data_IF_718320032591
#
_entry.id   IF_718320032591
#
_cell.length_a   1.000
_cell.length_b   1.000
_cell.length_c   1.000
_cell.angle_alpha   90.00
_cell.angle_beta   90.00
_cell.angle_gamma   90.00
#
_symmetry.space_group_name_H-M   'P 1'
#
loop_
_entity.id
_entity.type
_entity.pdbx_description
1 polymer ?
#
# COMPACT_ATOMS: atom_id res chain seq x y z
N UNK A 1 14.55 -12.62 5.73
CA UNK A 1 13.15 -12.46 5.93
C UNK A 1 12.59 -13.74 4.23
N UNK A 2 11.88 -14.96 5.10
CA UNK A 2 11.58 -16.44 4.31
C UNK A 2 10.31 -16.36 4.02
N UNK A 3 9.53 -15.46 3.59
CA UNK A 3 8.40 -15.39 3.32
C UNK A 3 8.16 -14.36 2.74
N UNK A 4 8.72 -13.60 2.17
CA UNK A 4 8.18 -12.59 1.18
C UNK A 4 7.73 -13.09 -0.39
N UNK A 5 6.64 -12.61 -0.89
CA UNK A 5 6.46 -12.54 -2.19
C UNK A 5 7.55 -12.01 -3.54
N UNK A 6 7.87 -12.79 -3.81
CA UNK A 6 8.82 -12.20 -5.41
C UNK A 6 8.17 -12.12 -6.70
N UNK A 7 7.82 -10.89 -6.83
CA UNK A 7 7.09 -10.40 -8.16
C UNK A 7 8.55 -10.12 -9.61
N UNK A 8 9.63 -10.34 -9.52
CA UNK A 8 10.49 -9.87 -10.47
C UNK A 8 10.01 -10.83 -11.74
N UNK A 9 10.69 -10.76 -12.93
CA UNK A 9 10.24 -10.95 -14.03
C UNK A 9 10.58 -12.86 -14.27
N UNK A 10 9.34 -13.40 -14.03
CA UNK A 10 9.43 -14.98 -14.56
C UNK A 10 9.51 -15.41 -15.65
N UNK A 11 9.87 -15.46 -16.61
CA UNK A 11 9.72 -15.81 -18.08
C UNK A 11 9.01 -15.01 -19.08
N UNK A 12 9.71 -13.68 -18.70
CA UNK A 12 8.61 -12.90 -19.95
C UNK A 12 7.51 -12.25 -19.52
N UNK A 13 6.89 -13.03 -18.05
CA UNK A 13 5.77 -12.90 -16.80
C UNK A 13 5.61 -11.64 -16.65
N UNK A 14 4.77 -10.90 -15.82
CA UNK A 14 5.13 -10.09 -14.20
C UNK A 14 4.11 -11.35 -13.59
N UNK A 15 4.21 -11.13 -12.18
CA UNK A 15 3.53 -12.00 -11.32
C UNK A 15 3.11 -10.95 -10.50
N UNK A 16 2.08 -10.90 -10.10
CA UNK A 16 1.07 -9.72 -9.11
C UNK A 16 0.06 -10.41 -8.23
N UNK A 17 -1.00 -9.90 -7.38
CA UNK A 17 -1.98 -10.28 -6.87
C UNK A 17 -2.88 -9.45 -6.86
N UNK A 18 -4.46 -10.11 -7.33
CA UNK A 18 -5.98 -9.57 -6.44
C UNK A 18 -6.53 -10.05 -5.66
N UNK A 19 -6.65 -8.61 -5.13
CA UNK A 19 -7.92 -9.47 -3.71
C UNK A 19 -9.38 -8.63 -4.42
N UNK A 20 -9.79 -9.47 -4.47
CA UNK A 20 -11.67 -8.93 -5.10
C UNK A 20 -12.25 -7.80 -4.38
N UNK A 21 -12.90 -7.06 -4.68
CA UNK A 21 -13.45 -6.21 -3.72
C UNK A 21 -14.02 -6.24 -2.65
N UNK A 22 -14.27 -5.71 -1.70
CA UNK A 22 -15.19 -5.73 -0.82
C UNK A 22 -15.24 -4.49 0.15
N UNK A 23 -16.02 -5.10 1.11
CA UNK A 23 -16.70 -3.46 1.84
C UNK A 23 -15.34 -3.46 3.10
N UNK A 24 -14.48 -3.82 3.20
CA UNK A 24 -12.99 -3.88 3.89
C UNK A 24 -12.39 -2.45 3.38
N UNK A 25 -12.27 -2.59 1.84
CA UNK A 25 -11.26 -2.18 0.87
C UNK A 25 -12.00 -0.79 -0.56
N UNK A 26 -13.28 -0.71 0.34
CA UNK A 26 -14.17 0.81 0.26
C UNK A 26 -13.97 1.90 0.97
N UNK A 27 -12.45 2.12 0.99
CA UNK A 27 -11.97 3.34 2.13
C UNK A 27 -12.24 4.49 1.30
N UNK A 28 -13.15 5.64 1.52
CA UNK A 28 -13.60 6.62 1.08
C UNK A 28 -13.09 8.00 1.92
N UNK A 29 -11.97 7.59 3.16
CA UNK A 29 -12.07 8.68 3.70
C UNK A 29 -10.33 8.23 4.32
N UNK A 30 -10.25 8.53 5.72
CA UNK A 30 -8.49 8.23 5.98
C UNK A 30 -8.08 6.92 5.49
N UNK A 31 -6.59 7.01 5.29
CA UNK A 31 -6.19 5.80 4.87
C UNK A 31 -4.56 5.73 5.23
N UNK A 32 -4.61 4.29 5.57
CA UNK A 32 -2.65 4.27 5.66
C UNK A 32 -2.69 3.12 4.97
N UNK A 33 -1.11 2.84 4.33
CA UNK A 33 -0.33 1.54 4.03
C UNK A 33 0.41 1.65 4.40
N UNK A 34 0.79 0.56 4.62
CA UNK A 34 1.76 0.37 5.41
C UNK A 34 2.66 -1.80 4.69
N UNK A 35 3.98 -1.35 4.64
CA UNK A 35 4.71 -2.88 3.73
C UNK A 35 6.13 -2.69 3.82
N UNK A 36 6.81 -3.78 3.66
CA UNK A 36 8.02 -3.99 3.38
C UNK A 36 8.00 -4.34 1.49
N UNK A 37 9.37 -3.47 1.21
CA UNK A 37 9.75 -4.07 0.39
C UNK A 37 11.21 -4.08 -0.35
N UNK A 38 11.78 -4.74 -1.05
CA UNK A 38 13.05 -4.57 -1.96
C UNK A 38 12.91 -4.45 -3.20
N UNK A 39 13.32 -3.84 -3.98
CA UNK A 39 13.42 -3.21 -5.13
C UNK A 39 14.44 -3.84 -5.84
N UNK A 40 14.62 -3.91 -7.22
CA UNK A 40 15.47 -5.02 -7.81
C UNK A 40 16.60 -3.77 -8.93
N UNK A 41 15.83 -2.64 -9.23
CA UNK A 41 16.46 -1.37 -9.41
C UNK A 41 16.32 -1.33 -11.02
N UNK A 42 15.10 -1.06 -11.60
CA UNK A 42 14.47 -0.42 -12.96
C UNK A 42 13.81 0.47 -12.67
N UNK A 43 14.65 1.89 -13.62
CA UNK A 43 13.95 2.96 -13.71
C UNK A 43 12.38 3.03 -14.51
N UNK A 44 11.79 2.17 -14.48
CA UNK A 44 10.01 2.39 -14.97
C UNK A 44 9.58 2.60 -13.53
N UNK A 45 8.09 2.86 -13.96
CA UNK A 45 7.54 3.11 -12.87
C UNK A 45 6.91 2.04 -12.82
N UNK A 46 6.56 1.26 -11.16
CA UNK A 46 6.24 0.54 -10.38
C UNK A 46 4.65 0.38 -10.20
N UNK A 47 3.57 -0.11 -9.74
CA UNK A 47 2.69 -0.16 -8.77
C UNK A 47 2.58 -1.05 -7.77
N UNK A 48 3.13 -1.08 -6.76
CA UNK A 48 3.58 -1.29 -5.46
C UNK A 48 1.81 -2.24 -5.09
N UNK A 49 0.68 -1.00 -4.80
CA UNK A 49 -0.58 -1.12 -4.18
C UNK A 49 -1.53 -0.39 -4.74
N UNK A 50 -2.49 -0.64 -5.76
CA UNK A 50 -3.52 -0.01 -6.39
C UNK A 50 -4.64 -0.48 -5.84
N UNK A 51 -5.46 0.17 -5.85
CA UNK A 51 -7.28 0.56 -5.56
C UNK A 51 -7.51 0.81 -6.54
N UNK A 52 -8.36 -0.14 -7.69
CA UNK A 52 -8.96 0.10 -8.77
C UNK A 52 -7.81 0.95 -10.19
N UNK A 53 -7.56 0.25 -11.54
CA UNK A 53 -7.12 0.55 -12.26
C UNK A 53 -7.45 1.03 -14.05
N UNK A 54 -9.09 0.65 -13.83
CA UNK A 54 -9.88 1.55 -14.96
C UNK A 54 -10.03 2.77 -14.60
N UNK A 55 -10.14 4.04 -15.69
CA UNK A 55 -10.16 4.98 -15.87
C UNK A 55 -12.36 5.10 -15.10
N UNK A 56 -12.22 5.97 -13.93
CA UNK A 56 -13.83 6.08 -13.72
C UNK A 56 -14.19 5.17 -12.55
N UNK A 57 -12.67 3.82 -12.29
CA UNK A 57 -12.65 3.03 -11.21
C UNK A 57 -11.59 3.58 -10.38
N UNK A 58 -10.45 4.58 -10.48
CA UNK A 58 -9.51 4.27 -9.41
C UNK A 58 -9.97 5.00 -8.31
N UNK A 59 -9.19 4.51 -7.21
CA UNK A 59 -9.23 4.78 -5.71
C UNK A 59 -8.35 5.21 -5.70
N UNK A 60 -7.01 4.87 -5.67
CA UNK A 60 -5.57 5.56 -5.18
C UNK A 60 -4.37 4.00 -4.92
N UNK A 61 -3.16 5.12 -5.46
CA UNK A 61 -1.78 3.59 -5.50
C UNK A 61 -0.69 4.38 -4.80
N UNK A 62 -0.15 3.45 -3.90
CA UNK A 62 1.29 3.77 -4.20
C UNK A 62 2.16 2.99 -4.63
N UNK A 63 3.12 3.95 -5.66
CA UNK A 63 4.06 3.42 -6.75
C UNK A 63 5.59 4.11 -6.23
N UNK A 64 6.30 3.00 -6.88
CA UNK A 64 7.77 3.78 -6.93
C UNK A 64 8.02 4.30 -8.63
N UNK A 65 8.55 5.26 -8.82
CA UNK A 65 8.47 6.14 -10.14
C UNK A 65 10.30 6.44 -10.52
N UNK A 66 10.44 6.83 -11.45
CA UNK A 66 11.99 6.82 -11.97
C UNK A 66 12.89 7.89 -10.64
N UNK A 67 13.66 7.65 -10.35
CA UNK A 67 15.01 7.78 -10.11
C UNK A 67 14.91 7.15 -8.22
N UNK A 68 13.92 6.05 -7.65
CA UNK A 68 13.96 5.91 -6.55
C UNK A 68 12.48 6.78 -5.60
N UNK A 69 12.01 7.28 -6.90
CA UNK A 69 10.82 8.48 -6.23
C UNK A 69 9.33 7.36 -5.37
N UNK A 70 8.88 7.80 -4.13
CA UNK A 70 7.86 7.25 -3.48
C UNK A 70 7.23 8.41 -4.00
N UNK A 71 5.48 7.66 -4.69
CA UNK A 71 4.65 8.35 -5.00
C UNK A 71 3.06 8.11 -4.73
N UNK A 72 2.54 8.38 -4.02
CA UNK A 72 1.27 7.88 -3.58
C UNK A 72 0.14 8.71 -4.70
N UNK A 73 -0.64 8.47 -4.73
CA UNK A 73 -1.83 8.75 -5.68
C UNK A 73 -3.26 8.38 -4.81
N UNK A 74 -4.00 9.54 -4.99
CA UNK A 74 -6.10 9.47 -5.25
C UNK A 74 -6.84 10.05 -5.98
N UNK A 75 -7.65 9.84 -6.44
CA UNK A 75 -9.05 10.39 -7.05
C UNK A 75 -10.53 10.74 -5.70
N UNK A 76 -10.81 11.79 -6.24
CA UNK A 76 -12.38 11.78 -5.56
C UNK A 76 -13.02 11.12 -6.54
N UNK A 77 -12.68 10.45 -7.94
CA UNK A 77 -14.05 10.90 -8.80
C UNK A 77 -14.13 9.46 -9.99
N UNK A 78 -12.73 8.63 -9.41
CA UNK A 78 -12.00 7.85 -10.28
C UNK A 78 -11.39 7.79 -11.17
N UNK A 79 -11.66 9.37 -11.76
CA UNK A 79 -10.87 9.52 -12.88
C UNK A 79 -9.61 9.71 -13.42
N UNK A 80 -9.12 9.65 -14.34
CA UNK A 80 -7.78 9.97 -14.63
C UNK A 80 -6.99 11.29 -14.25
N UNK A 81 -8.05 11.93 -14.93
CA UNK A 81 -7.27 13.58 -14.62
C UNK A 81 -7.65 14.41 -13.38
N UNK A 82 -8.91 13.69 -12.47
CA UNK A 82 -8.57 14.05 -11.29
C UNK A 82 -7.76 13.29 -9.93
N UNK A 83 -6.60 12.89 -10.56
CA UNK A 83 -6.00 12.28 -9.93
C UNK A 83 -4.91 13.41 -8.90
N UNK A 84 -4.65 13.54 -7.59
CA UNK A 84 -4.13 14.29 -6.78
C UNK A 84 -2.68 13.50 -6.23
N UNK A 85 -1.96 13.94 -5.94
CA UNK A 85 -0.49 13.02 -5.31
C UNK A 85 0.60 13.72 -4.59
N UNK A 86 1.05 12.91 -3.56
CA UNK A 86 2.42 13.17 -3.40
C UNK A 86 3.77 12.57 -3.79
N UNK A 87 4.88 13.51 -3.73
CA UNK A 87 6.03 12.78 -3.98
C UNK A 87 7.36 12.99 -2.95
N UNK A 88 7.93 11.82 -3.03
CA UNK A 88 9.12 11.80 -2.20
C UNK A 88 10.20 11.31 -2.66
N UNK A 89 11.39 12.29 -3.05
CA UNK A 89 12.73 12.19 -4.44
C UNK A 89 14.17 11.12 -3.58
N UNK A 90 14.20 10.35 -4.56
CA UNK A 90 15.20 9.58 -3.82
C UNK A 90 15.33 8.59 -2.67
N UNK A 91 13.38 8.53 -2.20
CA UNK A 91 14.14 7.78 -0.97
C UNK A 91 13.77 6.28 -1.08
N UNK A 92 13.80 5.68 -2.14
CA UNK A 92 13.31 4.12 -2.34
C UNK A 92 14.59 3.49 -2.91
N UNK A 93 15.35 2.68 -2.12
CA UNK A 93 16.47 2.24 -2.31
C UNK A 93 16.68 1.02 -3.18
N UNK A 94 17.52 0.64 -3.95
CA UNK A 94 17.60 -0.57 -4.92
C UNK A 94 18.29 -1.84 -4.05
N UNK A 95 17.55 -2.61 -4.34
CA UNK A 95 18.62 -3.93 -3.60
C UNK A 95 18.50 -4.32 -2.16
N UNK A 96 17.56 -3.39 -0.92
CA UNK A 96 17.63 -3.11 0.29
C UNK A 96 16.44 -3.56 0.47
N UNK A 97 16.10 -4.25 1.72
CA UNK A 97 14.71 -4.24 2.32
C UNK A 97 14.60 -2.70 3.00
N UNK A 98 13.47 -1.86 2.69
CA UNK A 98 12.58 -0.86 3.16
C UNK A 98 11.43 -0.91 3.85
N UNK A 99 10.82 -0.82 4.96
CA UNK A 99 9.68 -0.54 5.35
C UNK A 99 8.87 0.66 4.52
N UNK A 100 7.94 0.97 4.22
CA UNK A 100 7.12 2.07 3.99
C UNK A 100 5.74 1.89 4.58
N UNK A 101 5.38 3.47 4.99
CA UNK A 101 4.49 3.68 5.49
C UNK A 101 3.43 4.83 4.88
N UNK A 102 2.75 5.08 3.70
CA UNK A 102 2.20 6.17 3.82
C UNK A 102 0.63 6.48 4.32
N UNK A 103 -0.06 7.49 4.40
CA UNK A 103 -0.88 8.27 5.60
C UNK A 103 -1.73 8.85 4.31
N UNK A 104 -2.85 9.13 4.60
CA UNK A 104 -3.98 9.92 4.01
C UNK A 104 -4.89 10.70 5.19
N UNK A 105 -5.31 11.52 5.62
CA UNK A 105 -5.63 12.71 5.86
C UNK A 105 -6.77 12.92 5.55
N UNK A 106 -8.29 12.74 5.17
CA UNK A 106 -9.34 12.97 4.87
C UNK A 106 -9.84 14.80 5.23
N UNK A 107 -9.57 14.87 6.13
CA UNK A 107 -10.26 16.24 7.42
C UNK A 107 -8.63 16.73 7.56
N UNK A 108 -7.17 16.55 6.89
CA UNK A 108 -6.36 17.63 6.90
C UNK A 108 -6.17 19.18 6.48
N UNK A 109 -4.95 19.36 6.29
CA UNK A 109 -4.77 20.76 6.02
C UNK A 109 -5.75 21.86 5.49
N UNK A 110 -6.36 22.25 7.05
CA UNK A 110 -7.66 23.44 6.93
C UNK A 110 -8.99 22.73 6.02
N UNK A 111 -8.84 21.29 6.02
CA UNK A 111 -9.71 20.36 5.22
C UNK A 111 -10.18 19.98 4.19
N UNK A 112 -8.65 20.27 3.67
CA UNK A 112 -8.30 19.76 2.30
C UNK A 112 -7.04 17.92 2.67
N UNK A 113 -6.94 17.22 2.15
CA UNK A 113 -6.46 16.38 2.39
C UNK A 113 -4.99 16.15 2.79
N UNK A 114 -4.27 15.36 3.69
CA UNK A 114 -2.68 15.75 3.98
C UNK A 114 -2.15 14.06 3.90
N UNK A 115 -1.33 13.46 3.04
CA UNK A 115 -0.42 13.11 2.50
C UNK A 115 0.76 12.69 3.29
N UNK A 116 1.38 12.12 4.46
CA UNK A 116 2.53 11.61 5.00
C UNK A 116 3.23 10.71 4.27
N UNK A 117 4.41 10.09 4.16
CA UNK A 117 5.43 9.09 4.38
C UNK A 117 6.30 9.00 4.87
N UNK A 118 6.65 7.44 5.94
CA UNK A 118 7.79 7.02 6.76
C UNK A 118 8.37 6.06 5.46
N UNK A 119 10.19 6.34 5.80
CA UNK A 119 10.59 5.12 5.22
C UNK A 119 11.28 4.54 6.35
N UNK A 120 11.56 3.58 6.63
CA UNK A 120 12.40 3.14 7.94
C UNK A 120 12.53 3.45 8.96
N UNK A 121 10.86 4.10 9.64
CA UNK A 121 10.34 5.13 10.49
C UNK A 121 10.72 6.07 11.15
N UNK A 122 11.54 6.89 10.03
CA UNK A 122 11.38 7.86 9.24
C UNK A 122 10.89 8.91 8.32
N UNK A 123 10.12 10.06 8.96
CA UNK A 123 9.25 11.05 8.17
C UNK A 123 9.86 11.44 6.55
N UNK A 124 9.42 11.57 5.59
CA UNK A 124 10.58 12.05 4.96
C UNK A 124 9.21 13.31 4.30
N UNK A 125 10.09 13.92 3.58
CA UNK A 125 9.09 15.38 2.69
C UNK A 125 8.41 14.87 1.82
N UNK A 126 7.28 15.29 1.75
CA UNK A 126 6.21 14.26 0.87
C UNK A 126 5.83 15.44 0.27
N UNK A 127 5.44 15.73 -0.80
CA UNK A 127 5.41 17.12 -1.84
C UNK A 127 4.13 16.86 -3.07
N UNK A 128 3.17 17.59 -2.32
CA UNK A 128 1.66 17.45 -3.25
C UNK A 128 2.25 18.19 -4.79
N UNK A 129 0.85 17.71 -5.19
CA UNK A 129 1.07 18.24 -6.79
C UNK A 129 0.56 19.38 -6.90
N UNK A 130 -0.68 19.41 -5.93
CA UNK A 130 -1.56 20.04 -5.98
C UNK A 130 -2.61 20.39 -4.58
N UNK A 131 -3.65 20.91 -4.17
CA UNK A 131 -4.83 20.15 -3.23
C UNK A 131 -5.10 19.33 -3.30
N UNK A 132 -4.50 18.04 -2.24
CA UNK A 132 -5.51 16.85 -2.10
C UNK A 132 -6.85 16.56 -2.08
N UNK A 133 -7.58 16.15 -2.46
CA UNK A 133 -9.19 15.71 -2.23
C UNK A 133 -8.94 15.45 -0.46
N UNK A 134 -10.21 15.84 -0.33
CA UNK A 134 -10.87 15.04 1.06
C UNK A 134 -11.79 14.09 1.12
N UNK A 135 -11.48 13.70 -0.31
CA UNK A 135 -12.46 12.17 0.24
C UNK A 135 -11.80 11.44 -1.14
N UNK A 136 -11.74 9.48 -1.11
CA UNK A 136 -11.15 8.88 -1.96
C UNK A 136 -12.52 8.10 -2.61
N UNK A 137 -12.28 8.34 -3.50
CA UNK A 137 -13.52 7.32 -4.65
C UNK A 137 -13.44 5.60 -4.38
N UNK A 138 -14.84 6.05 -3.97
CA UNK A 138 -15.09 4.40 -3.78
C UNK A 138 -15.42 3.19 -4.54
N UNK A 139 -14.32 2.47 -5.31
CA UNK A 139 -14.16 1.94 -6.50
C UNK A 139 -14.96 0.79 -6.45
N UNK A 140 -15.33 -0.07 -7.05
CA UNK A 140 -15.95 -1.21 -7.23
C UNK A 140 -14.70 -2.64 -8.11
N UNK A 141 -13.63 -1.77 -8.09
CA UNK A 141 -12.77 -3.00 -8.85
C UNK A 141 -12.05 -3.50 -7.69
N UNK A 142 -11.29 -4.49 -7.20
CA UNK A 142 -9.67 -5.32 -6.51
C UNK A 142 -9.09 -4.30 -6.64
N UNK A 143 -8.47 -4.57 -5.17
CA UNK A 143 -7.05 -4.10 -4.69
C UNK A 143 -6.03 -5.00 -5.33
N UNK A 144 -5.01 -4.82 -6.45
CA UNK A 144 -4.21 -4.85 -6.94
C UNK A 144 -2.69 -4.78 -6.23
N UNK A 145 -1.71 -5.69 -6.19
CA UNK A 145 -0.50 -6.30 -5.31
C UNK A 145 0.82 -5.93 -6.86
N UNK A 146 1.96 -5.00 -6.14
CA UNK A 146 2.43 -5.78 -7.31
C UNK A 146 2.32 -4.99 -8.90
N UNK A 147 0.98 -4.68 -8.86
CA UNK A 147 0.29 -4.42 -10.06
C UNK A 147 -0.53 -3.12 -10.08
N UNK A 148 -0.76 -2.17 -11.44
CA UNK A 148 -1.41 -1.37 -11.24
C UNK A 148 -1.99 -0.36 -12.61
N UNK A 149 -1.68 0.84 -12.81
CA UNK A 149 -2.12 1.09 -14.04
C UNK A 149 -1.69 1.03 -15.47
N UNK A 150 -2.28 0.54 -16.20
CA UNK A 150 -1.65 0.34 -17.59
C UNK A 150 -0.29 -1.20 -17.65
N UNK A 151 0.83 -0.98 -17.47
CA UNK A 151 1.86 -2.26 -17.52
C UNK A 151 2.72 -1.91 -16.72
N UNK A 152 2.62 -1.24 -15.33
CA UNK A 152 3.81 -0.85 -14.36
C UNK A 152 3.25 -2.27 -13.30
N UNK A 153 4.03 -2.83 -13.93
CA UNK A 153 4.43 -4.12 -12.34
C UNK A 153 5.96 -3.70 -11.81
N UNK A 154 5.46 -4.42 -10.42
CA UNK A 154 6.65 -4.47 -9.43
C UNK A 154 7.86 -5.04 -10.00
N UNK A 155 9.20 -4.94 -10.35
CA UNK A 155 10.57 -5.78 -9.79
C UNK A 155 11.01 -5.79 -8.52
N UNK A 156 10.47 -7.03 -7.82
CA UNK A 156 11.10 -7.07 -6.40
C UNK A 156 10.22 -7.93 -5.85
N UNK A 157 10.31 -7.74 -4.25
CA UNK A 157 9.35 -8.77 -3.49
C UNK A 157 8.89 -7.13 -2.61
N UNK A 158 7.34 -7.68 -2.02
CA UNK A 158 7.05 -7.72 -0.77
C UNK A 158 6.68 -8.27 0.49
N UNK A 159 6.54 -7.89 1.60
CA UNK A 159 6.36 -8.37 2.81
C UNK A 159 5.43 -7.60 3.74
N UNK A 160 4.55 -8.32 4.24
CA UNK A 160 3.75 -7.13 5.38
C UNK A 160 2.93 -6.68 5.06
N UNK A 161 2.45 -6.90 3.55
CA UNK A 161 1.19 -5.43 3.49
C UNK A 161 -0.10 -5.53 4.64
N UNK A 162 -0.41 -4.42 4.73
CA UNK A 162 -0.99 -3.66 5.86
C UNK A 162 -2.15 -2.74 5.19
N UNK A 163 -3.09 -3.13 5.33
CA UNK A 163 -4.04 -1.17 4.86
C UNK A 163 -5.11 -0.91 6.06
N UNK A 164 -5.51 -0.03 6.40
CA UNK A 164 -5.95 0.72 7.65
C UNK A 164 -6.78 1.81 6.89
N UNK A 165 -7.57 1.78 7.68
CA UNK A 165 -9.31 2.85 7.41
C UNK A 165 -8.93 3.83 8.61
N UNK A 166 -7.61 4.56 8.93
CA UNK A 166 -7.43 5.27 9.80
C UNK A 166 -5.60 6.03 9.16
N UNK A 167 -5.78 7.41 9.83
CA UNK A 167 -4.42 7.76 9.89
C UNK A 167 -3.27 7.61 11.01
N UNK A 168 -2.55 6.40 10.82
CA UNK A 168 -1.65 5.98 11.19
C UNK A 168 -0.50 7.26 11.78
N UNK A 169 -0.38 7.22 13.11
CA UNK A 169 0.33 8.00 13.68
C UNK A 169 2.03 7.68 13.33
N UNK A 170 3.28 9.03 13.61
CA UNK A 170 4.86 8.59 13.73
C UNK A 170 5.32 7.43 14.22
N UNK A 171 4.51 7.13 15.41
CA UNK A 171 5.07 6.01 16.47
C UNK A 171 4.31 5.03 16.14
N UNK A 172 3.07 4.74 15.75
CA UNK A 172 2.19 3.38 15.00
C UNK A 172 3.72 2.76 13.64
N UNK A 173 3.82 4.16 12.71
CA UNK A 173 5.08 3.53 11.76
C UNK A 173 6.45 3.22 12.45
N UNK A 174 6.70 3.26 13.21
CA UNK A 174 7.77 2.81 14.50
C UNK A 174 7.49 1.73 14.02
N UNK A 175 6.26 1.28 15.40
CA UNK A 175 5.99 0.37 15.97
C UNK A 175 5.90 -0.65 14.91
N UNK A 176 5.06 -0.67 13.63
CA UNK A 176 5.15 -1.80 12.05
C UNK A 176 6.42 -1.60 12.17
N UNK A 177 7.59 -1.14 11.30
CA UNK A 177 8.76 -0.95 11.19
C UNK A 177 9.75 -2.24 11.77
N UNK A 178 9.75 -2.15 13.36
CA UNK A 178 9.83 -3.00 14.02
C UNK A 178 9.64 -4.23 14.26
N UNK A 179 9.03 -4.78 13.50
CA UNK A 179 8.66 -6.02 13.11
C UNK A 179 7.19 -6.37 14.39
N UNK A 180 6.41 -5.28 14.88
CA UNK A 180 5.13 -5.26 15.86
C UNK A 180 5.72 -6.34 16.86
N UNK A 181 6.81 -6.12 17.69
CA UNK A 181 7.57 -7.00 19.14
C UNK A 181 6.99 -6.28 19.78
N UNK A 182 6.25 -5.00 19.79
CA UNK A 182 5.90 -4.04 20.87
C UNK A 182 4.47 -4.81 21.17
N UNK A 183 3.91 -4.90 22.19
CA UNK A 183 2.19 -4.77 22.42
C UNK A 183 1.75 -3.67 22.56
N UNK A 184 1.14 -3.10 21.49
CA UNK A 184 -0.32 -1.42 21.92
C UNK A 184 -0.77 -2.74 23.08
N UNK A 185 -0.52 -2.49 24.15
CA UNK A 185 -1.59 -2.81 25.22
C UNK A 185 -2.43 -1.71 24.47
N UNK A 186 -3.46 -2.28 23.93
CA UNK A 186 -4.96 -1.50 23.96
C UNK A 186 -5.52 -1.41 25.16
N UNK A 187 -5.55 -0.59 26.23
CA UNK A 187 -6.23 -0.76 27.55
C UNK A 187 -7.85 -1.16 27.15
N UNK A 188 -8.57 -2.23 27.82
CA UNK A 188 -9.00 -3.15 27.11
C UNK A 188 -10.35 -2.71 27.13
N UNK A 189 -10.75 -2.33 25.62
CA UNK A 189 -12.17 -2.03 25.08
C UNK A 189 -12.37 -1.85 23.54
N UNK A 190 -11.78 -2.90 23.02
CA UNK A 190 -12.08 -3.38 21.81
C UNK A 190 -12.26 -4.98 22.10
N UNK A 191 -13.01 -5.73 21.56
CA UNK A 191 -13.36 -7.19 21.83
C UNK A 191 -12.71 -7.52 20.34
N UNK A 192 -11.89 -8.33 20.58
CA UNK A 192 -10.98 -8.82 19.34
C UNK A 192 -12.04 -10.21 19.04
N UNK A 193 -13.31 -10.81 18.64
CA UNK A 193 -13.24 -11.75 17.60
C UNK A 193 -12.53 -12.62 17.09
N UNK A 194 -11.93 -13.44 17.79
CA UNK A 194 -11.09 -14.66 16.63
C UNK A 194 -12.40 -15.15 15.79
N UNK A 195 -12.03 -15.14 14.85
CA UNK A 195 -13.36 -15.53 13.90
C UNK A 195 -13.33 -15.41 12.61
N UNK A 196 -12.05 -15.51 11.48
CA UNK A 196 -12.45 -15.73 10.34
C UNK A 196 -11.41 -16.36 9.63
N UNK A 197 -11.05 -17.91 9.60
CA UNK A 197 -10.45 -18.85 8.65
C UNK A 197 -11.22 -19.01 7.35
N UNK A 198 -10.53 -17.97 6.45
CA UNK A 198 -10.39 -18.24 5.11
C UNK A 198 -9.39 -19.14 4.53
N UNK A 199 -9.51 -20.56 4.31
CA UNK A 199 -8.81 -21.33 3.44
C UNK A 199 -8.40 -20.46 2.38
N UNK A 200 -6.95 -20.41 1.78
CA UNK A 200 -6.72 -20.88 -0.04
C UNK A 200 -6.99 -22.07 -0.40
N UNK A 201 -8.26 -22.31 -1.57
CA UNK A 201 -7.39 -23.00 -2.63
C UNK A 201 -6.56 -23.48 -3.18
N UNK A 202 -5.67 -24.51 -2.67
CA UNK A 202 -4.07 -24.61 -3.58
C UNK A 202 -4.52 -25.93 -4.77
N UNK A 203 -4.32 -25.67 -5.78
CA UNK A 203 -4.60 -26.39 -6.85
C UNK A 203 -3.32 -27.09 -6.89
N UNK A 204 -3.21 -28.20 -6.03
CA UNK A 204 -2.07 -28.99 -6.25
C UNK A 204 -0.69 -28.96 -5.78
N UNK A 205 -0.28 -29.50 -4.65
CA UNK A 205 1.41 -29.75 -4.63
C UNK A 205 1.83 -29.05 -3.22
N UNK A 206 1.47 -29.06 -2.24
CA UNK A 206 2.05 -29.03 -0.98
C UNK A 206 3.55 -28.32 -0.76
N UNK A 207 2.75 -27.13 -0.05
CA UNK A 207 3.95 -26.37 1.22
C UNK A 207 2.71 -25.69 2.16
N UNK A 208 2.57 -25.99 3.21
CA UNK A 208 1.71 -25.40 4.59
C UNK A 208 2.12 -24.20 4.73
N UNK A 209 1.89 -23.15 4.18
CA UNK A 209 2.17 -21.84 4.67
C UNK A 209 1.26 -21.86 6.32
N UNK A 210 2.36 -21.32 6.85
CA UNK A 210 1.83 -20.77 8.41
C UNK A 210 2.24 -19.37 8.66
N UNK A 211 0.65 -18.82 8.77
CA UNK A 211 0.64 -17.46 9.52
C UNK A 211 1.06 -16.41 8.80
N UNK A 212 0.38 -15.32 8.24
CA UNK A 212 0.07 -14.11 7.52
C UNK A 212 -0.99 -13.67 6.77
N UNK A 213 -2.02 -13.56 7.40
CA UNK A 213 -3.07 -12.56 7.03
C UNK A 213 -3.66 -11.15 7.79
N UNK A 214 -2.87 -10.16 7.09
CA UNK A 214 -3.86 -9.19 7.46
C UNK A 214 -4.29 -8.68 6.13
N UNK A 215 -5.78 -8.25 6.42
CA UNK A 215 -6.87 -7.61 5.10
C UNK A 215 -6.05 -7.12 4.00
#
# INVERSE_FOLDING_TARGET
>A
LNGAFDFGEIDENHSYIIIPDSAALSITGDLSIAFTMKRDGDNASENLICKGITDGQRSYSVMSTNGGKLHFWITATGDSADREYCEAVGVLADSSWQHITVTYDADGDGGDGLMKAYIDAVEKTFTPSGTIPSSIHDSTEGLTIAHGLTTNYLAGKLDNIMIFNKVLTQNEANWLHNQGVGREQFEDDALCVDGFTGKPYLNGGGNTAKNGWII
#
